data_IF_068683718237
#
_entry.id   IF_068683718237
#
_cell.length_a   1.000
_cell.length_b   1.000
_cell.length_c   1.000
_cell.angle_alpha   90.00
_cell.angle_beta   90.00
_cell.angle_gamma   90.00
#
_symmetry.space_group_name_H-M   'P 1'
#
loop_
_entity.id
_entity.type
_entity.pdbx_description
1 polymer ?
#
# COMPACT_ATOMS: atom_id res chain seq x y z
N UNK A 1 -3.40 8.75 14.79
CA UNK A 1 -3.73 10.06 14.03
C UNK A 1 -3.25 9.55 12.38
N UNK A 2 -3.33 10.63 11.50
CA UNK A 2 -2.89 10.37 10.44
C UNK A 2 -1.95 11.41 9.88
N UNK A 3 -0.73 11.23 10.17
CA UNK A 3 0.41 12.09 9.96
C UNK A 3 0.65 12.61 8.78
N UNK A 4 -0.23 11.83 7.64
CA UNK A 4 0.58 12.18 5.89
C UNK A 4 -0.73 10.85 4.96
N UNK A 5 -1.19 11.82 3.98
CA UNK A 5 -1.84 10.55 3.24
C UNK A 5 -1.43 11.33 1.19
N UNK A 6 -0.91 10.26 1.18
CA UNK A 6 -0.27 10.47 -0.24
C UNK A 6 -0.49 9.46 -1.32
N UNK A 7 -0.59 9.79 -2.51
CA UNK A 7 -1.19 8.72 -3.45
C UNK A 7 -0.24 8.05 -4.57
N UNK A 8 0.92 8.39 -4.59
CA UNK A 8 2.43 7.56 -5.28
C UNK A 8 3.69 7.54 -4.68
N UNK A 9 4.31 5.93 -4.78
CA UNK A 9 5.06 5.46 -4.27
C UNK A 9 6.17 6.16 -3.72
N UNK A 10 6.61 7.48 -4.84
CA UNK A 10 7.80 8.15 -4.45
C UNK A 10 7.43 9.06 -3.39
N UNK A 11 6.30 10.12 -3.32
CA UNK A 11 5.59 10.64 -2.22
C UNK A 11 5.72 9.87 -1.16
N UNK A 12 5.59 8.62 -0.79
CA UNK A 12 4.73 7.64 -0.10
C UNK A 12 6.30 8.20 0.92
N UNK A 13 7.65 7.67 -0.16
CA UNK A 13 8.69 7.41 0.41
C UNK A 13 9.23 8.57 1.06
N UNK A 14 9.03 9.72 0.70
CA UNK A 14 9.55 11.18 0.96
C UNK A 14 8.55 11.60 2.56
N UNK A 15 7.24 11.14 2.67
CA UNK A 15 6.50 11.41 3.62
C UNK A 15 7.06 10.80 5.20
N UNK A 16 7.47 9.21 4.60
CA UNK A 16 7.90 8.47 5.80
C UNK A 16 9.48 8.79 6.04
N UNK A 17 10.07 9.32 5.63
CA UNK A 17 11.53 10.62 5.69
C UNK A 17 11.01 11.77 7.07
N UNK A 18 9.87 12.43 6.39
CA UNK A 18 9.31 13.47 7.12
C UNK A 18 9.49 13.26 8.16
N UNK A 19 7.91 12.75 7.85
CA UNK A 19 7.33 12.48 9.16
C UNK A 19 7.65 11.49 10.29
N UNK A 20 8.20 10.56 9.93
CA UNK A 20 9.11 9.23 10.83
C UNK A 20 7.56 8.51 11.34
N UNK A 21 6.74 7.81 10.34
CA UNK A 21 5.70 7.33 11.15
C UNK A 21 5.89 6.18 12.04
N UNK A 22 4.95 5.66 12.92
CA UNK A 22 4.71 4.49 13.40
C UNK A 22 4.94 3.29 12.73
N UNK A 23 3.87 3.42 11.77
CA UNK A 23 3.32 2.52 10.64
C UNK A 23 2.83 3.12 9.48
N UNK A 24 3.64 2.37 8.06
CA UNK A 24 3.01 2.54 6.70
C UNK A 24 2.04 1.64 6.28
N UNK A 25 0.59 2.47 6.06
CA UNK A 25 -0.31 1.36 5.20
C UNK A 25 -0.35 1.80 3.74
N UNK A 26 -0.04 0.95 2.92
CA UNK A 26 0.40 1.19 1.55
C UNK A 26 -0.50 0.38 0.23
N UNK A 27 -1.40 0.98 -0.79
CA UNK A 27 -1.59 0.05 -1.99
C UNK A 27 -0.85 -1.06 -2.68
N UNK A 28 -0.35 -1.78 -2.93
CA UNK A 28 0.41 -2.68 -3.93
C UNK A 28 -0.07 -1.54 -5.26
N UNK A 29 -0.98 -1.16 -5.86
CA UNK A 29 -1.07 -0.66 -7.11
C UNK A 29 -1.08 0.43 -7.12
N UNK A 30 -0.04 1.63 -7.49
CA UNK A 30 0.04 3.21 -7.50
C UNK A 30 0.28 3.60 -8.61
N UNK A 31 -0.14 4.91 -8.86
CA UNK A 31 0.43 5.40 -10.32
C UNK A 31 1.96 5.66 -10.48
N UNK A 32 2.54 5.61 -11.57
CA UNK A 32 1.59 5.80 -13.07
C UNK A 32 0.94 4.63 -13.36
N UNK A 33 1.80 3.19 -13.68
CA UNK A 33 1.14 2.26 -14.14
C UNK A 33 0.08 1.11 -13.36
N UNK A 34 0.26 1.23 -12.04
CA UNK A 34 -0.66 0.77 -11.32
C UNK A 34 -0.59 -0.87 -11.05
N UNK A 35 0.50 -1.06 -11.17
CA UNK A 35 0.93 -2.36 -11.22
C UNK A 35 1.57 -3.13 -9.55
N UNK A 36 3.08 -2.65 -9.04
CA UNK A 36 3.87 -2.98 -8.16
C UNK A 36 4.61 -1.40 -7.28
N UNK A 37 3.92 -0.61 -7.47
CA UNK A 37 4.94 0.91 -7.40
C UNK A 37 4.51 0.82 -5.54
N UNK A 38 3.65 0.04 -5.21
CA UNK A 38 3.42 0.40 -3.64
C UNK A 38 4.09 -0.63 -3.06
N UNK A 39 4.15 -2.24 -3.64
CA UNK A 39 5.25 -2.75 -2.87
C UNK A 39 6.51 -2.90 -3.56
N UNK A 40 7.29 -1.94 -4.31
CA UNK A 40 8.54 -2.13 -4.61
C UNK A 40 8.70 -0.85 -3.38
N UNK A 41 7.81 0.20 -3.38
CA UNK A 41 8.18 1.29 -2.37
C UNK A 41 8.24 0.70 -1.15
N UNK A 42 7.12 -0.26 -0.41
CA UNK A 42 7.13 -1.00 0.80
C UNK A 42 8.49 -1.39 0.59
N UNK A 43 9.11 -2.29 -0.12
CA UNK A 43 10.51 -3.13 0.18
C UNK A 43 11.77 -2.29 0.10
N UNK A 44 11.64 -1.44 -0.38
CA UNK A 44 12.66 -0.04 -0.30
C UNK A 44 12.85 0.03 1.46
N UNK A 45 11.77 0.65 1.64
CA UNK A 45 11.28 1.43 2.89
C UNK A 45 11.55 0.46 4.26
N UNK A 46 11.46 -0.59 3.79
CA UNK A 46 11.97 -2.04 4.73
C UNK A 46 13.40 -2.16 4.61
N UNK A 47 13.83 -1.60 3.34
CA UNK A 47 15.18 -2.22 3.23
C UNK A 47 16.33 -1.05 3.97
N UNK A 48 15.53 0.07 4.04
CA UNK A 48 16.23 1.28 4.67
C UNK A 48 15.88 1.32 5.91
N UNK A 49 14.82 0.95 6.50
CA UNK A 49 14.30 0.67 8.00
C UNK A 49 13.85 -0.80 8.64
N UNK A 50 14.34 -1.98 8.65
CA UNK A 50 14.06 -2.95 9.15
C UNK A 50 13.29 -3.42 10.05
N UNK A 51 13.08 -2.63 10.87
CA UNK A 51 11.79 -2.44 11.95
C UNK A 51 10.84 -1.49 11.85
N UNK A 52 10.57 -0.87 10.37
CA UNK A 52 9.29 -0.10 9.97
C UNK A 52 8.08 -1.45 10.55
N UNK A 53 7.23 -1.06 10.60
CA UNK A 53 5.77 -1.88 10.34
C UNK A 53 5.12 -1.46 9.03
N UNK A 54 4.88 -2.05 7.98
CA UNK A 54 4.32 -2.12 6.81
C UNK A 54 3.35 -2.99 6.64
N UNK A 55 2.05 -2.87 6.08
CA UNK A 55 0.75 -3.46 5.84
C UNK A 55 0.51 -2.50 4.35
N UNK A 56 0.53 -3.58 3.65
CA UNK A 56 0.15 -3.60 2.33
C UNK A 56 -1.15 -4.23 1.64
N UNK A 57 -2.16 -3.63 1.52
CA UNK A 57 -2.99 -3.55 1.09
C UNK A 57 -3.15 -4.02 -0.46
N UNK A 58 -3.33 -5.79 -0.56
CA UNK A 58 -4.07 -6.22 -1.94
C UNK A 58 -5.07 -5.52 -2.77
N UNK A 59 -5.20 -5.33 -3.67
CA UNK A 59 -6.56 -5.49 -3.92
C UNK A 59 -7.02 -7.41 -4.60
N UNK A 60 -7.42 -7.98 -3.58
CA UNK A 60 -8.05 -8.97 -4.24
C UNK A 60 -9.50 -8.58 -4.66
N UNK A 61 -10.07 -8.71 -6.25
CA UNK A 61 -11.30 -8.14 -6.27
C UNK A 61 -12.55 -9.37 -6.19
N UNK A 62 -12.83 -8.65 -4.94
CA UNK A 62 -14.09 -9.15 -4.87
C UNK A 62 -15.17 -9.89 -5.76
N UNK A 63 -14.81 -9.06 -6.89
CA UNK A 63 -15.75 -9.74 -8.12
C UNK A 63 -15.50 -11.09 -8.29
N UNK A 64 -14.26 -11.57 -8.05
CA UNK A 64 -14.52 -13.63 -8.07
C UNK A 64 -15.37 -14.09 -6.97
N UNK A 65 -15.75 -13.16 -6.18
CA UNK A 65 -16.44 -13.73 -5.03
C UNK A 65 -18.48 -13.38 -4.83
N UNK A 66 -18.13 -12.13 -5.58
CA UNK A 66 -19.58 -11.02 -5.90
C UNK A 66 -20.57 -11.68 -6.99
N UNK A 67 -19.74 -12.59 -8.08
CA UNK A 67 -20.60 -14.02 -8.39
C UNK A 67 -21.02 -14.60 -8.02
N UNK A 68 -19.71 -15.62 -6.74
CA UNK A 68 -20.72 -16.40 -6.00
C UNK A 68 -21.98 -15.95 -5.28
N UNK A 69 -21.57 -15.03 -4.95
CA UNK A 69 -22.79 -14.31 -3.84
C UNK A 69 -24.09 -14.40 -4.44
N UNK A 70 -24.19 -13.93 -5.90
CA UNK A 70 -25.46 -14.04 -6.45
C UNK A 70 -26.18 -15.10 -7.39
N UNK A 71 -24.90 -16.44 -7.53
CA UNK A 71 -25.45 -17.79 -7.89
C UNK A 71 -25.51 -18.87 -6.43
N UNK A 72 -25.66 -18.16 -5.67
CA UNK A 72 -26.00 -19.21 -4.33
C UNK A 72 -26.80 -18.18 -3.44
N UNK A 73 -27.80 -17.74 -4.43
CA UNK A 73 -29.12 -16.96 -3.92
C UNK A 73 -30.64 -17.85 -4.83
#
# INVERSE_FOLDING_TARGET
EVVAAVGEAETLRQAVERERPDIVVTDVRMPPDFRDEGLRAALALRAERPTLPILVLSQYVASAYATRLVLES
#
